data_IF_786621366553
#
_entry.id   IF_786621366553
#
_cell.length_a   1.000
_cell.length_b   1.000
_cell.length_c   1.000
_cell.angle_alpha   90.00
_cell.angle_beta   90.00
_cell.angle_gamma   90.00
#
_symmetry.space_group_name_H-M   'P 1'
#
loop_
_entity.id
_entity.type
_entity.pdbx_description
1 polymer ?
#
# COMPACT_ATOMS: atom_id res chain seq x y z
N UNK A 1 4.08 -25.27 14.81
CA UNK A 1 4.54 -26.65 14.96
C UNK A 1 3.04 -27.43 15.08
N UNK A 2 2.11 -26.62 15.61
CA UNK A 2 0.57 -26.95 15.59
C UNK A 2 0.07 -27.63 13.92
N UNK A 3 0.13 -26.85 13.40
CA UNK A 3 -0.24 -27.03 11.74
C UNK A 3 0.08 -27.59 10.64
N UNK A 4 1.32 -27.82 11.06
CA UNK A 4 1.39 -29.70 10.23
C UNK A 4 1.20 -30.81 11.00
N UNK A 5 0.62 -30.98 12.35
CA UNK A 5 0.04 -32.24 13.23
C UNK A 5 -1.54 -32.70 12.78
N UNK A 6 -2.00 -31.30 11.96
CA UNK A 6 -3.37 -31.50 11.48
C UNK A 6 -3.57 -31.69 10.09
N UNK A 7 -1.86 -32.08 9.76
CA UNK A 7 -2.00 -32.14 7.77
C UNK A 7 -1.83 -30.87 7.05
N UNK A 8 -1.45 -29.98 7.54
CA UNK A 8 -1.18 -28.99 6.73
C UNK A 8 0.13 -28.38 6.30
N UNK A 9 0.59 -28.25 4.78
CA UNK A 9 1.69 -28.08 4.76
C UNK A 9 2.16 -26.50 4.44
N UNK A 10 3.19 -25.61 4.81
CA UNK A 10 3.98 -24.93 4.47
C UNK A 10 4.06 -24.84 3.13
N UNK A 11 3.62 -23.31 2.28
CA UNK A 11 3.66 -22.85 0.89
C UNK A 11 3.93 -21.60 1.26
N UNK A 12 4.23 -20.97 2.46
CA UNK A 12 5.05 -20.06 1.91
C UNK A 12 6.00 -19.49 0.70
N UNK A 13 5.82 -18.86 0.23
CA UNK A 13 6.68 -18.50 -1.33
C UNK A 13 7.90 -17.57 -0.84
N UNK A 14 8.11 -16.98 -0.14
CA UNK A 14 9.07 -16.22 0.76
C UNK A 14 10.09 -16.68 1.91
N UNK A 15 11.55 -16.06 2.00
CA UNK A 15 12.17 -16.85 3.29
C UNK A 15 11.89 -16.49 3.94
N UNK A 16 12.14 -17.28 5.45
CA UNK A 16 11.61 -16.61 6.48
C UNK A 16 12.29 -15.26 7.15
N UNK A 17 13.45 -15.11 6.39
CA UNK A 17 14.39 -13.71 6.65
C UNK A 17 13.42 -12.19 6.35
N UNK A 18 12.45 -12.67 5.17
CA UNK A 18 12.08 -11.70 4.12
C UNK A 18 10.46 -11.78 4.65
N UNK A 19 10.19 -12.35 5.52
CA UNK A 19 8.97 -12.18 6.11
C UNK A 19 8.34 -13.49 7.31
N UNK A 20 7.73 -12.89 8.65
CA UNK A 20 7.25 -13.20 9.84
C UNK A 20 6.12 -13.78 9.56
N UNK A 21 5.41 -14.16 8.24
CA UNK A 21 4.08 -14.80 8.35
C UNK A 21 4.50 -15.93 7.48
N UNK A 22 3.62 -16.84 7.79
CA UNK A 22 3.79 -17.95 6.76
C UNK A 22 2.29 -18.22 6.20
N UNK A 23 2.23 -18.87 4.77
CA UNK A 23 0.94 -19.45 4.26
C UNK A 23 1.20 -20.82 5.15
N UNK A 24 -0.35 -21.40 4.98
CA UNK A 24 -0.33 -22.88 4.99
C UNK A 24 -1.28 -23.63 4.41
N UNK A 25 -1.85 -24.65 3.64
CA UNK A 25 -2.54 -25.32 3.30
C UNK A 25 -2.55 -26.50 3.88
N UNK A 26 -4.26 -27.23 3.99
CA UNK A 26 -4.79 -28.53 3.98
C UNK A 26 -4.84 -29.36 2.57
N UNK A 27 -4.53 -28.53 1.55
CA UNK A 27 -4.64 -28.96 0.35
C UNK A 27 -3.54 -30.28 -0.03
N UNK A 28 -4.15 -31.56 -0.29
CA UNK A 28 -3.18 -32.77 -1.34
C UNK A 28 -2.24 -32.22 -2.29
N UNK A 29 -2.78 -31.11 -3.04
CA UNK A 29 -1.67 -30.35 -3.76
C UNK A 29 -1.04 -29.51 -3.86
N UNK A 30 -0.40 -29.55 -2.38
CA UNK A 30 0.17 -27.78 -1.78
C UNK A 30 1.33 -27.45 -2.84
N UNK A 31 1.80 -28.62 -3.58
CA UNK A 31 3.23 -27.88 -4.42
C UNK A 31 2.39 -26.81 -6.14
N UNK A 32 1.39 -27.38 -6.40
CA UNK A 32 0.84 -26.16 -6.89
C UNK A 32 0.46 -25.07 -6.41
N UNK A 33 -0.18 -24.97 -5.38
CA UNK A 33 -0.40 -23.61 -4.73
C UNK A 33 0.75 -23.07 -4.52
N UNK A 34 1.72 -23.77 -3.93
CA UNK A 34 2.75 -23.17 -3.46
C UNK A 34 3.61 -22.38 -5.01
N UNK A 35 3.78 -23.45 -5.91
CA UNK A 35 4.46 -22.48 -7.13
C UNK A 35 3.28 -21.51 -7.51
N UNK A 36 2.07 -21.77 -7.62
CA UNK A 36 1.09 -20.56 -7.99
C UNK A 36 1.36 -18.91 -7.17
N UNK A 37 1.62 -19.40 -5.49
CA UNK A 37 2.17 -18.00 -4.58
C UNK A 37 3.45 -17.62 -5.19
N UNK A 38 4.55 -18.43 -5.52
CA UNK A 38 5.64 -17.79 -5.67
C UNK A 38 5.27 -17.37 -7.11
N UNK A 39 5.03 -17.69 -8.08
CA UNK A 39 4.38 -16.61 -9.22
C UNK A 39 3.71 -15.13 -8.93
N UNK A 40 2.88 -15.13 -8.03
CA UNK A 40 2.48 -14.22 -7.61
C UNK A 40 3.42 -13.24 -7.17
N UNK A 41 4.16 -13.43 -5.91
CA UNK A 41 5.18 -13.16 -5.72
C UNK A 41 6.06 -12.20 -6.36
N UNK A 42 6.37 -12.91 -7.57
CA UNK A 42 7.64 -13.36 -8.50
C UNK A 42 7.07 -11.79 -9.78
N UNK A 43 5.79 -11.80 -9.58
CA UNK A 43 4.64 -11.18 -10.86
C UNK A 43 4.23 -9.37 -9.69
N UNK A 44 4.72 -9.47 -8.29
CA UNK A 44 4.80 -8.22 -7.38
C UNK A 44 2.98 -8.11 -6.94
N UNK A 45 2.31 -9.17 -7.01
CA UNK A 45 0.99 -8.99 -6.68
C UNK A 45 1.00 -9.83 -5.28
N UNK A 46 2.02 -10.43 -4.80
CA UNK A 46 1.85 -11.31 -3.22
C UNK A 46 2.27 -10.01 -2.65
N UNK A 47 2.87 -9.21 -1.34
CA UNK A 47 3.62 -7.98 -0.62
C UNK A 47 4.12 -9.46 0.52
N UNK A 48 5.33 -9.82 0.74
CA UNK A 48 6.17 -9.97 1.55
C UNK A 48 5.35 -9.76 2.86
N UNK A 49 5.02 -8.48 3.01
CA UNK A 49 4.21 -8.00 4.30
C UNK A 49 2.82 -7.77 3.97
N UNK A 50 1.71 -8.23 5.04
CA UNK A 50 0.66 -7.14 4.42
C UNK A 50 0.78 -5.78 4.65
N UNK A 51 0.54 -5.02 3.69
CA UNK A 51 0.42 -3.18 3.75
C UNK A 51 -0.58 -3.20 4.73
N UNK A 52 0.01 -2.21 5.89
CA UNK A 52 -0.33 -1.85 7.47
C UNK A 52 -1.00 -0.65 6.45
N UNK A 53 -2.11 -0.43 6.44
CA UNK A 53 -2.69 0.92 6.18
C UNK A 53 -1.98 2.00 7.39
N UNK A 54 -2.13 1.60 8.58
CA UNK A 54 -1.63 2.82 9.78
C UNK A 54 -0.40 2.96 9.26
N UNK A 55 0.67 2.15 8.93
CA UNK A 55 1.96 3.02 8.32
C UNK A 55 1.85 3.29 7.04
N UNK A 56 1.09 3.28 5.94
CA UNK A 56 1.04 3.62 5.34
C UNK A 56 1.01 5.14 5.37
N UNK A 57 -0.63 5.46 6.16
CA UNK A 57 -1.07 7.01 6.51
C UNK A 57 -0.04 7.61 7.50
N UNK A 58 0.56 7.23 8.46
CA UNK A 58 1.78 7.24 8.90
C UNK A 58 3.05 8.15 8.13
N UNK A 59 3.30 7.52 7.66
CA UNK A 59 4.82 7.34 6.55
C UNK A 59 4.36 8.73 5.85
N UNK A 60 2.68 8.68 4.90
CA UNK A 60 2.28 9.68 4.44
C UNK A 60 2.21 11.04 4.89
N UNK A 61 1.39 11.12 6.07
CA UNK A 61 1.49 12.25 7.12
C UNK A 61 2.76 12.58 7.39
N UNK A 62 3.93 12.35 7.65
CA UNK A 62 5.20 12.41 7.88
C UNK A 62 5.89 13.01 6.75
N UNK A 63 5.45 12.86 5.79
CA UNK A 63 5.90 13.54 4.76
C UNK A 63 5.22 14.85 4.40
N UNK A 64 3.85 15.00 4.69
CA UNK A 64 3.62 16.05 5.01
C UNK A 64 3.82 17.09 6.00
N UNK A 65 4.46 16.40 7.24
CA UNK A 65 4.79 17.28 8.38
C UNK A 65 6.25 17.87 7.85
N UNK A 66 7.26 16.11 7.61
CA UNK A 66 8.29 16.91 7.71
C UNK A 66 8.80 18.06 6.42
N UNK A 67 7.80 18.28 4.96
CA UNK A 67 8.09 19.03 4.48
C UNK A 67 8.31 20.13 4.23
N UNK A 68 9.78 20.83 3.92
CA UNK A 68 10.13 21.99 4.19
C UNK A 68 9.59 23.29 3.38
N UNK A 69 8.88 22.65 1.98
CA UNK A 69 8.57 23.48 1.24
C UNK A 69 6.92 24.17 1.46
N UNK A 70 6.56 24.41 2.73
CA UNK A 70 6.21 24.43 3.28
C UNK A 70 4.41 24.39 2.48
N UNK A 71 3.01 25.16 2.21
CA UNK A 71 2.00 25.10 1.66
C UNK A 71 1.94 23.77 0.50
N UNK A 72 3.03 24.63 -0.48
CA UNK A 72 2.95 24.03 -1.43
C UNK A 72 4.00 22.78 -2.17
N UNK A 73 4.74 22.51 -1.00
CA UNK A 73 5.04 21.27 -0.54
C UNK A 73 3.97 20.18 -0.63
N UNK A 74 3.53 20.66 0.79
CA UNK A 74 2.53 19.83 1.19
C UNK A 74 1.12 19.56 -0.10
N UNK A 75 1.02 20.87 -0.47
CA UNK A 75 -0.16 20.36 -1.54
C UNK A 75 -0.04 19.64 -3.06
N UNK A 76 1.58 19.86 -3.67
CA UNK A 76 2.12 18.65 -4.52
C UNK A 76 1.94 17.28 -3.64
N UNK A 77 2.47 16.90 -2.55
CA UNK A 77 2.77 15.57 -2.01
C UNK A 77 1.20 14.98 -2.07
N UNK A 78 0.45 15.59 -1.20
CA UNK A 78 -1.22 15.34 -0.97
C UNK A 78 -1.99 15.51 -2.34
N UNK A 79 -1.08 16.00 -3.81
CA UNK A 79 -2.10 15.67 -4.71
C UNK A 79 -1.69 14.69 -5.58
N UNK A 80 -0.93 14.03 -5.35
CA UNK A 80 -0.68 12.18 -5.49
C UNK A 80 -1.50 11.40 -5.36
N UNK A 81 -2.70 11.48 -3.80
CA UNK A 81 -3.51 10.48 -3.94
C UNK A 81 -5.16 11.13 -3.52
N UNK A 82 -4.91 12.74 -3.49
CA UNK A 82 -6.31 13.24 -3.61
C UNK A 82 -7.30 13.51 -3.77
N UNK A 83 -7.70 12.66 -5.17
CA UNK A 83 -8.27 11.89 -6.33
C UNK A 83 -9.07 10.59 -5.66
N UNK A 84 -8.51 9.49 -4.87
CA UNK A 84 -8.08 8.28 -5.03
C UNK A 84 -9.07 8.17 -3.82
N UNK A 85 -8.57 9.17 -3.05
CA UNK A 85 -9.83 9.19 -1.50
C UNK A 85 -11.08 10.35 -1.53
N UNK A 86 -11.49 10.07 -0.29
CA UNK A 86 -12.97 10.78 0.08
C UNK A 86 -12.14 11.76 1.53
N UNK A 87 -13.09 13.14 0.85
CA UNK A 87 -12.64 14.34 1.73
C UNK A 87 -12.38 13.60 2.80
N UNK A 88 -13.41 12.77 3.36
CA UNK A 88 -13.32 12.78 4.72
C UNK A 88 -12.41 11.55 5.46
N UNK A 89 -12.01 11.19 4.67
CA UNK A 89 -10.86 9.80 4.62
C UNK A 89 -9.38 10.71 4.82
N UNK A 90 -9.07 11.89 3.68
CA UNK A 90 -8.23 12.41 4.11
C UNK A 90 -8.34 13.25 5.36
N UNK A 91 -9.15 13.70 5.19
CA UNK A 91 -9.06 14.66 6.67
C UNK A 91 -8.94 13.78 8.37
N UNK A 92 -9.55 12.42 8.14
CA UNK A 92 -9.99 11.89 9.25
C UNK A 92 -8.07 10.99 9.80
N UNK A 93 -7.37 10.79 8.66
CA UNK A 93 -6.44 10.06 8.40
C UNK A 93 -5.22 11.04 8.55
N UNK A 94 -5.00 12.24 7.66
CA UNK A 94 -3.71 12.93 7.64
C UNK A 94 -4.31 14.44 8.61
N UNK A 95 -5.26 14.39 8.98
CA UNK A 95 -5.99 15.43 9.59
C UNK A 95 -5.16 17.35 8.72
N UNK A 96 -5.91 17.39 7.56
CA UNK A 96 -5.77 18.04 6.48
C UNK A 96 -7.05 18.65 6.31
N UNK A 97 -6.67 20.36 5.97
CA UNK A 97 -8.35 20.80 5.61
C UNK A 97 -8.74 20.87 4.26
N UNK A 98 -9.77 21.07 4.66
CA UNK A 98 -10.81 20.75 3.00
C UNK A 98 -10.15 21.96 1.93
N UNK A 99 -9.68 22.82 2.02
CA UNK A 99 -8.66 23.83 1.42
C UNK A 99 -7.79 23.37 0.53
N UNK A 100 -7.03 22.61 1.68
CA UNK A 100 -5.62 22.09 1.29
C UNK A 100 -6.34 20.73 0.46
N UNK A 101 -6.78 20.04 0.79
CA UNK A 101 -7.46 18.84 -0.21
C UNK A 101 -7.76 18.98 -1.80
N UNK A 102 -8.83 20.53 -1.45
CA UNK A 102 -9.14 20.94 -2.69
C UNK A 102 -8.16 21.68 -3.54
N UNK A 103 -7.19 22.68 -3.28
CA UNK A 103 -5.99 22.70 -4.18
C UNK A 103 -4.94 21.91 -4.14
N UNK A 104 -5.07 20.48 -3.33
CA UNK A 104 -4.55 19.48 -3.67
C UNK A 104 -4.73 18.62 -5.35
N UNK A 105 -6.15 18.59 -5.28
CA UNK A 105 -7.01 18.16 -6.71
C UNK A 105 -6.89 18.97 -7.98
N UNK A 106 -7.04 20.35 -7.93
CA UNK A 106 -6.77 21.16 -8.73
C UNK A 106 -5.63 21.50 -9.01
N UNK A 107 -4.21 20.95 -8.08
CA UNK A 107 -3.22 21.08 -8.94
C UNK A 107 -2.97 19.58 -9.47
N UNK A 108 -3.56 18.48 -9.31
CA UNK A 108 -3.47 17.34 -10.24
C UNK A 108 -3.85 17.29 -11.39
N UNK A 109 -4.93 18.29 -11.55
CA UNK A 109 -5.67 18.39 -12.71
C UNK A 109 -5.09 19.63 -13.49
N UNK A 110 -4.18 20.19 -12.85
CA UNK A 110 -3.58 21.15 -13.69
C UNK A 110 -1.89 20.62 -14.35
N UNK A 111 -1.65 19.48 -13.85
CA UNK A 111 -0.31 19.25 -13.98
C UNK A 111 0.09 17.70 -14.40
N UNK A 112 -0.59 16.76 -14.10
CA UNK A 112 -0.54 15.81 -14.31
C UNK A 112 -2.03 14.84 -15.77
N UNK A 113 -3.23 15.49 -15.20
CA UNK A 113 -3.83 14.84 -16.34
C UNK A 113 -4.09 15.95 -18.07
N UNK A 114 -2.24 17.22 -17.99
CA UNK A 114 -2.25 17.59 -19.14
C UNK A 114 -1.20 16.51 -20.40
N UNK A 115 -0.83 15.70 -19.37
CA UNK A 115 0.42 14.78 -19.77
C UNK A 115 0.04 13.58 -20.66
N UNK A 116 -1.66 13.09 -20.41
CA UNK A 116 -2.00 12.12 -20.79
C UNK A 116 -2.57 12.45 -22.07
N UNK A 117 -2.58 13.93 -22.85
CA UNK A 117 -3.74 14.04 -23.90
C UNK A 117 -2.64 14.52 -25.53
N UNK A 118 -1.15 13.90 -25.33
CA UNK A 118 -0.14 14.44 -26.04
C UNK A 118 0.44 13.22 -27.12
#
# INVERSE_FOLDING_TARGET
MILRNIGCHNITPFLKQESKYEFWTRSPHSNIEQNALKQLHELGFLLKRPMDSENFWSCFQKSLTVNKKGINGKQRILSIIADDFKYDELHKQLSVSNDLISRARKHYCRYFNKETTS
#
